data_IF_366049193106
#
_entry.id   IF_366049193106
#
_cell.length_a   1.000
_cell.length_b   1.000
_cell.length_c   1.000
_cell.angle_alpha   90.00
_cell.angle_beta   90.00
_cell.angle_gamma   90.00
#
_symmetry.space_group_name_H-M   'P 1'
#
loop_
_entity.id
_entity.type
_entity.pdbx_description
1 polymer ?
#
# COMPACT_ATOMS: atom_id res chain seq x y z
N UNK A 1 0.43 -5.69 -17.26
CA UNK A 1 -0.61 -6.49 -17.79
C UNK A 1 -0.75 -8.06 -16.74
N UNK A 2 0.43 -8.86 -16.93
CA UNK A 2 0.80 -9.91 -15.78
C UNK A 2 0.47 -9.93 -14.24
N UNK A 3 0.52 -9.05 -13.79
CA UNK A 3 0.63 -8.30 -12.57
C UNK A 3 -0.74 -7.60 -12.14
N UNK A 4 -1.62 -7.11 -13.64
CA UNK A 4 -3.06 -6.87 -13.17
C UNK A 4 -3.73 -8.45 -13.01
N UNK A 5 -3.42 -9.43 -13.91
CA UNK A 5 -3.96 -10.37 -13.68
C UNK A 5 -3.93 -10.95 -12.18
N UNK A 6 -2.54 -11.28 -11.78
CA UNK A 6 -2.33 -11.77 -10.70
C UNK A 6 -3.55 -11.00 -9.58
N UNK A 7 -3.83 -9.42 -9.66
CA UNK A 7 -4.21 -8.82 -8.70
C UNK A 7 -6.01 -9.59 -9.42
N UNK A 8 -6.34 -9.00 -10.11
CA UNK A 8 -7.74 -9.98 -10.42
C UNK A 8 -8.05 -11.05 -9.88
N UNK A 9 -6.75 -12.03 -9.93
CA UNK A 9 -7.19 -13.73 -9.59
C UNK A 9 -7.58 -13.31 -7.94
N UNK A 10 -6.35 -12.55 -6.95
CA UNK A 10 -6.29 -12.51 -5.51
C UNK A 10 -7.54 -11.99 -5.26
N UNK A 11 -8.29 -10.80 -5.87
CA UNK A 11 -9.83 -10.35 -5.58
C UNK A 11 -11.03 -10.58 -5.89
N UNK A 12 -10.63 -11.36 -7.11
CA UNK A 12 -11.74 -12.09 -7.50
C UNK A 12 -12.64 -12.72 -6.54
N UNK A 13 -12.44 -13.41 -5.82
CA UNK A 13 -12.83 -14.08 -4.62
C UNK A 13 -13.52 -12.91 -3.77
N UNK A 14 -12.54 -12.27 -3.12
CA UNK A 14 -13.53 -10.81 -2.08
C UNK A 14 -14.48 -10.23 -3.10
N UNK A 15 -14.76 -10.13 -4.23
CA UNK A 15 -15.54 -9.20 -4.36
C UNK A 15 -16.74 -9.90 -4.28
N UNK A 16 -17.00 -11.22 -4.60
CA UNK A 16 -18.42 -12.05 -3.72
C UNK A 16 -18.60 -11.76 -2.75
N UNK A 17 -18.28 -11.12 -1.84
CA UNK A 17 -18.62 -11.18 -0.56
C UNK A 17 -18.47 -9.60 0.44
N UNK A 18 -17.88 -8.95 -0.23
CA UNK A 18 -18.04 -7.21 0.02
C UNK A 18 -18.78 -6.67 -0.79
N UNK A 19 -19.16 -5.29 -0.26
CA UNK A 19 -19.94 -4.63 -1.11
C UNK A 19 -19.49 -3.92 -2.05
N UNK A 20 -20.47 -3.47 -3.02
CA UNK A 20 -20.00 -2.94 -3.99
C UNK A 20 -19.52 -1.65 -4.03
N UNK A 21 -20.18 -1.09 -3.21
CA UNK A 21 -19.72 0.14 -2.90
C UNK A 21 -18.46 0.53 -2.52
N UNK A 22 -18.19 -0.27 -1.66
CA UNK A 22 -17.07 -0.56 -0.89
C UNK A 22 -15.65 -0.99 -1.84
N UNK A 23 -16.00 -1.32 -2.83
CA UNK A 23 -14.98 -2.37 -3.40
C UNK A 23 -14.49 -1.03 -4.84
N UNK A 24 -15.46 -0.17 -4.59
CA UNK A 24 -15.61 0.86 -5.45
C UNK A 24 -14.49 2.05 -5.09
N UNK A 25 -14.93 2.27 -3.87
CA UNK A 25 -13.97 3.10 -2.60
C UNK A 25 -12.87 2.77 -2.70
N UNK A 26 -12.32 1.58 -2.39
CA UNK A 26 -11.31 0.51 -2.32
C UNK A 26 -10.24 0.76 -3.20
N UNK A 27 -10.98 0.74 -4.86
CA UNK A 27 -9.92 1.24 -6.09
C UNK A 27 -9.37 2.72 -5.95
N UNK A 28 -10.03 3.67 -4.93
CA UNK A 28 -9.35 4.82 -5.19
C UNK A 28 -8.21 4.99 -4.42
N UNK A 29 -7.90 4.15 -3.63
CA UNK A 29 -6.11 3.89 -2.86
C UNK A 29 -5.30 3.86 -3.82
N UNK A 30 -5.30 2.90 -4.50
CA UNK A 30 -4.03 2.46 -5.56
C UNK A 30 -3.97 3.83 -6.32
N UNK A 31 -5.01 4.49 -6.66
CA UNK A 31 -5.10 5.68 -7.54
C UNK A 31 -4.30 7.00 -6.82
N UNK A 32 -4.76 7.27 -5.72
CA UNK A 32 -4.82 8.54 -4.75
C UNK A 32 -2.94 8.13 -4.16
N UNK A 33 -2.53 6.74 -4.55
CA UNK A 33 -1.19 6.28 -4.09
C UNK A 33 0.04 6.73 -5.46
N UNK A 34 -0.80 6.21 -6.56
CA UNK A 34 -0.26 6.66 -7.18
C UNK A 34 -0.09 7.83 -7.92
N UNK A 35 -1.01 9.08 -7.25
CA UNK A 35 -0.86 10.39 -7.75
C UNK A 35 0.14 11.03 -6.96
N UNK A 36 0.10 10.38 -5.66
CA UNK A 36 1.15 10.91 -4.58
C UNK A 36 2.17 10.72 -4.90
N UNK A 37 3.26 9.64 -5.58
CA UNK A 37 4.31 9.09 -5.83
C UNK A 37 4.70 9.90 -6.88
N UNK A 38 4.14 10.20 -8.24
CA UNK A 38 4.22 10.90 -8.95
C UNK A 38 4.22 12.24 -8.60
N UNK A 39 3.78 13.07 -7.74
CA UNK A 39 3.67 14.59 -7.32
C UNK A 39 5.58 14.56 -6.60
N UNK A 40 5.30 13.35 -5.82
CA UNK A 40 6.87 13.47 -4.69
C UNK A 40 7.98 13.69 -6.19
N UNK A 41 8.21 12.97 -7.01
CA UNK A 41 8.76 12.41 -7.91
C UNK A 41 8.96 13.96 -8.98
N UNK A 42 8.48 14.44 -9.18
CA UNK A 42 7.66 15.67 -9.99
C UNK A 42 8.80 16.97 -8.99
N UNK A 43 8.57 16.54 -7.86
CA UNK A 43 8.76 17.99 -7.18
C UNK A 43 10.37 17.10 -6.00
N UNK A 44 11.18 16.31 -6.79
CA UNK A 44 12.14 15.76 -5.81
C UNK A 44 13.61 16.91 -5.46
N UNK A 45 13.22 18.05 -5.97
CA UNK A 45 14.12 18.52 -5.19
C UNK A 45 13.38 19.53 -4.17
N UNK A 46 12.21 19.28 -4.21
CA UNK A 46 11.54 20.20 -2.46
C UNK A 46 11.71 19.19 -1.20
N UNK A 47 11.54 19.76 -0.66
CA UNK A 47 11.28 18.40 0.96
C UNK A 47 10.04 18.66 1.18
N UNK A 48 9.29 17.34 0.49
CA UNK A 48 8.04 16.96 0.51
C UNK A 48 7.96 16.23 2.23
N UNK A 49 8.65 15.96 2.88
CA UNK A 49 8.22 15.29 4.35
C UNK A 49 7.59 16.42 5.24
N UNK A 50 7.68 17.47 4.90
CA UNK A 50 6.67 18.56 5.64
C UNK A 50 5.18 17.86 5.35
N UNK A 51 4.82 17.55 4.00
CA UNK A 51 3.67 17.58 3.77
C UNK A 51 2.90 15.99 4.21
N UNK A 52 3.69 15.66 4.73
CA UNK A 52 3.45 13.91 5.92
C UNK A 52 2.74 14.65 7.16
N UNK A 53 3.57 15.44 7.49
CA UNK A 53 3.04 16.22 8.62
C UNK A 53 1.59 16.68 8.66
N UNK A 54 1.49 17.52 7.85
CA UNK A 54 0.28 17.98 7.37
C UNK A 54 -1.28 17.04 7.02
N UNK A 55 -0.58 16.12 6.16
CA UNK A 55 -1.74 15.02 6.25
C UNK A 55 -2.25 14.16 7.15
N UNK A 56 -1.37 14.02 8.12
CA UNK A 56 -1.46 13.78 9.69
C UNK A 56 -2.55 14.64 10.50
N UNK A 57 -2.52 15.64 10.04
CA UNK A 57 -3.16 16.84 10.80
C UNK A 57 -4.55 16.78 10.27
N UNK A 58 -5.07 16.73 8.66
CA UNK A 58 -6.05 16.49 8.01
C UNK A 58 -6.46 15.17 8.24
N UNK A 59 -5.72 14.16 8.78
CA UNK A 59 -6.43 12.84 9.07
C UNK A 59 -7.14 13.05 10.36
N UNK A 60 -6.50 13.72 11.18
CA UNK A 60 -6.83 13.99 12.71
C UNK A 60 -8.33 14.67 12.66
N UNK A 61 -8.45 15.60 12.01
CA UNK A 61 -9.56 16.71 11.87
C UNK A 61 -10.76 15.77 10.74
N UNK A 62 -10.45 15.02 9.72
CA UNK A 62 -11.48 14.08 9.37
C UNK A 62 -12.31 13.08 10.43
N UNK A 63 -10.80 12.57 11.47
CA UNK A 63 -11.39 11.72 11.87
C UNK A 63 -12.52 11.90 13.44
N UNK A 64 -12.27 13.16 13.79
CA UNK A 64 -12.96 13.72 14.22
C UNK A 64 -14.48 14.10 14.53
N UNK A 65 -14.18 14.76 12.78
CA UNK A 65 -15.54 14.94 12.07
C UNK A 65 -16.58 13.64 11.76
N UNK A 66 -15.85 12.29 11.08
CA UNK A 66 -16.75 11.58 11.48
C UNK A 66 -16.66 10.10 12.56
N UNK A 67 -16.46 10.71 13.39
CA UNK A 67 -16.35 9.73 14.50
C UNK A 67 -17.41 9.95 15.56
N UNK A 68 -18.60 8.50 15.48
CA UNK A 68 -19.42 8.78 15.95
C UNK A 68 -19.39 8.50 17.46
N UNK A 69 -17.88 8.42 18.35
CA UNK A 69 -18.08 8.59 19.69
C UNK A 69 -16.18 8.50 19.86
N UNK A 70 -15.94 9.13 21.17
CA UNK A 70 -15.14 9.31 21.45
C UNK A 70 -14.68 8.92 22.64
N UNK A 71 -15.31 7.58 23.00
CA UNK A 71 -14.40 6.65 23.96
C UNK A 71 -13.40 5.42 23.66
N UNK A 72 -12.29 5.73 23.88
CA UNK A 72 -11.02 5.62 23.54
C UNK A 72 -10.67 4.39 25.03
N UNK A 73 -10.26 3.84 24.64
CA UNK A 73 -9.51 2.23 25.69
C UNK A 73 -7.88 2.90 25.06
N UNK A 74 -7.13 2.44 26.32
CA UNK A 74 -5.93 2.17 26.48
C UNK A 74 -5.45 1.37 25.02
N UNK A 75 -6.11 0.16 24.92
CA UNK A 75 -5.62 -0.64 23.84
C UNK A 75 -5.24 0.41 22.23
N UNK A 76 -6.76 0.96 22.24
CA UNK A 76 -6.95 1.54 21.09
C UNK A 76 -5.70 2.73 20.78
N UNK A 77 -5.38 3.55 21.88
CA UNK A 77 -4.83 4.44 22.04
C UNK A 77 -2.95 3.80 21.15
N UNK A 78 -2.91 2.27 21.94
CA UNK A 78 -1.82 1.99 21.90
C UNK A 78 -1.56 1.33 20.28
N UNK A 79 -2.60 1.00 19.78
CA UNK A 79 -2.55 0.36 18.39
C UNK A 79 -2.95 1.41 17.59
N UNK A 80 -3.47 2.50 17.53
CA UNK A 80 -3.34 3.70 16.98
C UNK A 80 -2.45 4.18 16.86
N UNK A 81 -1.36 4.64 17.89
CA UNK A 81 0.18 4.82 17.79
C UNK A 81 1.23 4.50 16.89
N UNK A 82 1.08 2.59 17.02
CA UNK A 82 1.72 1.55 16.14
C UNK A 82 1.89 1.47 14.86
N UNK A 83 -0.05 1.59 14.05
CA UNK A 83 -0.03 1.77 13.21
C UNK A 83 0.03 3.20 12.30
N UNK A 84 -0.13 4.20 13.27
CA UNK A 84 -0.13 5.46 13.07
C UNK A 84 1.36 6.14 12.64
N UNK A 85 1.62 5.84 13.72
CA UNK A 85 3.58 6.38 13.67
C UNK A 85 4.86 5.74 12.83
N UNK A 86 5.21 4.24 13.53
CA UNK A 86 5.98 3.26 13.00
C UNK A 86 5.58 2.56 12.01
N UNK A 87 4.55 2.35 11.23
CA UNK A 87 3.52 1.81 10.01
C UNK A 87 4.03 2.73 9.07
N UNK A 88 2.85 3.68 9.53
CA UNK A 88 2.28 4.97 8.38
C UNK A 88 3.58 6.06 8.46
N UNK A 89 3.57 6.82 9.42
CA UNK A 89 4.41 7.90 8.97
C UNK A 89 5.93 7.75 8.38
N UNK A 90 6.53 6.41 9.86
CA UNK A 90 7.74 6.17 8.77
C UNK A 90 7.61 5.62 7.87
N UNK A 91 6.94 4.59 7.23
CA UNK A 91 6.95 4.06 5.61
C UNK A 91 7.15 5.58 4.88
N UNK A 92 5.79 6.46 5.09
CA UNK A 92 6.08 7.81 3.57
C UNK A 92 6.98 8.30 4.15
N UNK A 93 7.48 8.51 5.14
CA UNK A 93 9.08 9.52 5.38
C UNK A 93 10.15 8.72 4.41
N UNK A 94 9.77 7.40 4.14
CA UNK A 94 10.93 6.08 3.83
C UNK A 94 10.82 6.37 2.31
N UNK A 95 9.60 6.31 1.33
CA UNK A 95 8.93 6.62 0.18
C UNK A 95 9.41 7.85 -0.28
N UNK A 96 9.46 9.17 0.62
CA UNK A 96 9.28 10.86 0.05
C UNK A 96 10.78 10.17 -0.33
N UNK A 97 11.53 9.83 0.86
CA UNK A 97 12.80 10.16 0.98
C UNK A 97 13.49 9.14 -0.57
N UNK A 98 12.93 8.11 -0.48
CA UNK A 98 13.65 6.87 -1.60
C UNK A 98 12.93 7.02 -2.84
N UNK A 99 11.90 7.85 -3.05
CA UNK A 99 11.28 8.51 -4.11
C UNK A 99 12.46 9.49 -5.05
N UNK A 100 13.10 10.30 -4.17
CA UNK A 100 14.22 11.34 -4.88
C UNK A 100 15.01 10.92 -6.02
N UNK A 101 15.83 9.43 -5.49
CA UNK A 101 16.70 8.64 -6.39
C UNK A 101 15.32 7.30 -7.46
N UNK A 102 15.04 7.22 -6.70
CA UNK A 102 14.42 5.69 -7.38
C UNK A 102 13.41 6.17 -8.49
N UNK A 103 13.19 5.11 -9.52
CA UNK A 103 12.28 5.24 -10.39
C UNK A 103 10.83 4.95 -9.91
N UNK A 104 9.60 5.80 -10.65
CA UNK A 104 8.77 5.55 -10.07
C UNK A 104 8.07 4.14 -10.49
N UNK A 105 8.44 3.23 -11.44
CA UNK A 105 8.64 1.73 -12.20
C UNK A 105 8.89 0.95 -10.79
N UNK A 106 9.95 1.25 -10.30
CA UNK A 106 10.68 0.50 -9.22
C UNK A 106 9.92 0.98 -7.82
N UNK A 107 9.48 1.54 -7.70
CA UNK A 107 9.02 1.93 -6.20
C UNK A 107 7.74 1.48 -6.25
N UNK A 108 6.83 1.65 -7.77
CA UNK A 108 5.79 0.59 -7.65
C UNK A 108 5.84 -0.82 -7.46
N UNK A 109 7.38 -1.24 -8.06
CA UNK A 109 7.10 -2.64 -8.03
C UNK A 109 7.89 -2.95 -6.55
N UNK A 110 8.69 -2.33 -5.68
CA UNK A 110 8.45 -2.59 -4.23
C UNK A 110 7.05 -2.65 -3.62
N UNK A 111 5.88 -1.62 -3.73
CA UNK A 111 4.84 -1.67 -3.04
C UNK A 111 4.10 -3.25 -4.00
N UNK A 112 4.55 -3.91 -4.11
CA UNK A 112 3.45 -5.45 -5.12
C UNK A 112 4.18 -5.96 -3.84
N UNK A 113 5.14 -5.79 -2.86
CA UNK A 113 6.25 -6.96 -2.28
C UNK A 113 5.29 -6.58 -0.93
N UNK A 114 4.54 -5.96 -0.72
CA UNK A 114 3.74 -5.44 0.08
C UNK A 114 2.62 -6.58 0.44
N UNK A 115 1.99 -6.29 -1.11
CA UNK A 115 1.06 -7.04 -1.49
C UNK A 115 0.78 -8.23 -1.17
N UNK A 116 2.41 -9.23 -1.78
CA UNK A 116 2.55 -10.39 -1.14
C UNK A 116 2.89 -10.89 0.12
N UNK A 117 3.56 -10.21 0.79
CA UNK A 117 3.98 -10.10 2.33
C UNK A 117 2.70 -10.40 3.47
N UNK A 118 1.63 -9.03 3.13
CA UNK A 118 0.52 -9.42 3.59
C UNK A 118 -0.06 -10.23 4.28
N UNK A 119 -0.66 -11.50 3.44
CA UNK A 119 -1.19 -12.81 3.57
C UNK A 119 -0.22 -13.37 4.61
N UNK A 120 1.11 -13.05 4.13
CA UNK A 120 2.12 -14.20 5.09
C UNK A 120 2.08 -13.58 6.59
N UNK A 121 2.15 -12.39 7.00
CA UNK A 121 2.08 -11.99 8.32
C UNK A 121 0.66 -12.15 8.56
N UNK A 122 -0.44 -12.29 7.75
CA UNK A 122 -1.86 -13.02 8.62
C UNK A 122 -1.84 -14.35 8.96
N UNK A 123 -1.54 -14.78 8.43
CA UNK A 123 -0.86 -16.30 8.32
C UNK A 123 -0.18 -16.52 9.54
N UNK A 124 0.54 -15.83 10.18
CA UNK A 124 1.91 -16.11 11.44
C UNK A 124 0.98 -15.50 12.38
N UNK A 125 0.67 -14.55 12.27
CA UNK A 125 0.00 -13.89 13.88
C UNK A 125 -1.40 -13.90 13.73
N UNK A 126 -2.25 -14.25 12.71
CA UNK A 126 -3.80 -14.37 13.22
C UNK A 126 -3.95 -15.79 13.30
N UNK A 127 -2.87 -16.67 12.59
CA UNK A 127 -3.21 -17.75 12.19
C UNK A 127 -4.51 -18.55 10.62
N UNK A 128 -4.57 -17.08 10.61
CA UNK A 128 -5.39 -17.18 9.25
C UNK A 128 -4.93 -18.05 7.98
N UNK A 129 -5.18 -19.27 7.22
CA UNK A 129 -4.67 -19.44 6.02
C UNK A 129 -4.87 -18.68 4.93
N UNK A 130 -4.36 -18.12 4.13
CA UNK A 130 -4.70 -17.69 3.47
C UNK A 130 -5.47 -18.23 1.92
N UNK A 131 -6.90 -17.68 1.42
CA UNK A 131 -7.37 -18.54 0.65
C UNK A 131 -6.50 -18.41 -1.03
N UNK A 132 -6.60 -20.19 -1.74
CA UNK A 132 -6.10 -20.60 -2.27
C UNK A 132 -5.84 -19.31 -3.77
N UNK A 133 -6.65 -18.51 -4.19
CA UNK A 133 -7.08 -17.46 -5.17
C UNK A 133 -5.70 -16.61 -4.44
N UNK A 134 -5.76 -16.23 -3.29
CA UNK A 134 -4.63 -15.26 -3.00
C UNK A 134 -2.79 -15.95 -2.90
N UNK A 135 -3.18 -17.29 -2.93
CA UNK A 135 -1.58 -17.51 -3.19
C UNK A 135 -1.01 -17.95 -4.75
N UNK A 136 -2.52 -18.26 -5.12
CA UNK A 136 -2.02 -18.30 -7.02
C UNK A 136 -1.82 -16.94 -7.44
N UNK A 137 -2.83 -15.93 -7.10
CA UNK A 137 -2.08 -14.75 -7.55
C UNK A 137 -0.67 -14.00 -7.11
N UNK A 138 -0.36 -14.31 -6.14
CA UNK A 138 0.50 -14.03 -5.48
C UNK A 138 1.78 -14.20 -6.24
N UNK A 139 1.67 -15.53 -6.79
CA UNK A 139 2.91 -16.09 -7.35
C UNK A 139 3.23 -15.65 -9.37
N UNK A 140 1.66 -15.13 -9.52
CA UNK A 140 1.26 -14.76 -10.93
C UNK A 140 2.36 -13.17 -10.54
N UNK A 141 2.07 -12.71 -9.40
CA UNK A 141 2.36 -11.46 -9.29
C UNK A 141 4.46 -11.41 -9.00
N UNK A 142 5.13 -12.29 -8.40
CA UNK A 142 6.09 -12.66 -8.28
C UNK A 142 6.23 -12.69 -9.36
N UNK A 143 6.14 -13.75 -10.15
CA UNK A 143 6.62 -13.92 -11.46
C UNK A 143 7.07 -12.73 -12.46
N UNK A 144 5.83 -11.79 -12.48
CA UNK A 144 5.59 -10.65 -13.08
C UNK A 144 6.85 -9.88 -12.78
N UNK A 145 7.53 -9.67 -11.39
CA UNK A 145 8.22 -8.91 -10.94
C UNK A 145 9.11 -9.48 -11.56
N UNK A 146 9.91 -10.39 -11.44
CA UNK A 146 10.76 -11.29 -11.60
C UNK A 146 11.15 -11.16 -13.38
N UNK A 147 10.29 -11.26 -13.91
CA UNK A 147 10.59 -11.11 -15.62
C UNK A 147 10.61 -9.46 -15.81
N UNK A 148 9.89 -8.51 -15.17
CA UNK A 148 10.18 -6.72 -15.58
C UNK A 148 11.76 -6.66 -14.73
N UNK A 149 12.16 -7.35 -14.11
CA UNK A 149 13.54 -7.10 -13.46
C UNK A 149 14.72 -7.60 -14.49
N UNK A 150 13.91 -8.51 -14.84
CA UNK A 150 15.58 -9.76 -15.88
C UNK A 150 14.86 -8.42 -17.06
N UNK A 151 14.12 -8.12 -17.47
CA UNK A 151 14.27 -7.24 -18.89
C UNK A 151 14.91 -6.06 -19.02
N UNK A 152 14.82 -5.40 -17.50
CA UNK A 152 15.61 -4.29 -17.29
C UNK A 152 17.21 -4.28 -17.25
N UNK A 153 17.70 -5.57 -17.03
CA UNK A 153 18.92 -5.94 -17.09
C UNK A 153 19.52 -5.45 -18.64
N UNK A 154 18.61 -6.11 -19.91
CA UNK A 154 18.77 -6.25 -21.29
C UNK A 154 19.17 -5.16 -21.40
N UNK A 155 18.40 -3.63 -21.01
CA UNK A 155 18.58 -2.66 -21.73
C UNK A 155 19.80 -1.29 -21.31
N UNK A 156 20.30 -2.23 -20.18
CA UNK A 156 21.82 -1.59 -19.90
C UNK A 156 23.01 -1.85 -20.03
N UNK A 157 23.31 -3.02 -20.76
CA UNK A 157 24.40 -3.43 -21.74
C UNK A 157 24.30 -3.24 -22.94
#
# INVERSE_FOLDING_TARGET
LLAMGGITIMVGDSLSTGSFLGNIVALAIPINFSILVMIIRKNKNLDMVPAIFYSGIFSIIYGLILSESFVFTSHDILMGFFLGVPQLAFGFICITIGSRTTPSTTIGLLMLTETLFAPVWVWIFLNEIPPLSVLIGGCVIITAIILKSLDKNKVTS
#
